data_IF_869666419872
#
_entry.id   IF_869666419872
#
_cell.length_a   1.000
_cell.length_b   1.000
_cell.length_c   1.000
_cell.angle_alpha   90.00
_cell.angle_beta   90.00
_cell.angle_gamma   90.00
#
_symmetry.space_group_name_H-M   'P 1'
#
loop_
_entity.id
_entity.type
_entity.pdbx_description
1 polymer ?
#
# COMPACT_ATOMS: atom_id res chain seq x y z
N UNK A 1 -17.04 -10.86 -6.57
CA UNK A 1 -17.05 -10.90 -5.37
C UNK A 1 -16.94 -9.36 -4.40
N UNK A 2 -17.67 -9.01 -3.87
CA UNK A 2 -17.54 -8.12 -2.53
C UNK A 2 -16.52 -8.57 -2.13
N UNK A 3 -15.48 -7.67 -1.81
CA UNK A 3 -14.35 -8.29 -0.48
C UNK A 3 -14.67 -8.17 0.83
N UNK A 4 -14.52 -8.91 1.86
CA UNK A 4 -14.66 -8.83 3.06
C UNK A 4 -13.54 -8.44 4.07
N UNK A 5 -13.68 -7.45 4.73
CA UNK A 5 -12.46 -6.86 5.95
C UNK A 5 -13.01 -6.75 6.84
N UNK A 6 -12.81 -7.36 7.63
CA UNK A 6 -12.98 -7.05 9.60
C UNK A 6 -11.44 -6.39 10.32
N UNK A 7 -12.07 -5.28 10.80
CA UNK A 7 -10.99 -4.72 11.86
C UNK A 7 -11.68 -5.49 13.25
N UNK A 8 -10.50 -5.63 13.74
CA UNK A 8 -10.64 -6.36 15.37
C UNK A 8 -9.30 -5.44 16.39
N UNK A 9 -10.21 -5.05 17.53
CA UNK A 9 -9.21 -4.87 18.70
C UNK A 9 -9.62 -5.45 19.83
N UNK A 10 -9.59 -5.60 21.30
CA UNK A 10 -10.10 -6.13 22.08
C UNK A 10 -11.39 -6.04 22.37
N UNK A 11 -11.68 -4.70 22.63
CA UNK A 11 -13.40 -4.49 23.12
C UNK A 11 -14.07 -3.79 22.13
N UNK A 12 -13.71 -3.97 21.10
CA UNK A 12 -14.69 -3.55 19.55
C UNK A 12 -15.41 -2.16 20.34
N UNK A 13 -14.93 -1.03 21.09
CA UNK A 13 -15.38 0.09 21.22
C UNK A 13 -14.81 1.43 20.88
N UNK A 14 -13.53 1.44 20.24
CA UNK A 14 -12.85 2.86 20.15
C UNK A 14 -12.10 2.20 18.79
N UNK A 15 -10.86 1.77 18.73
CA UNK A 15 -9.86 1.62 17.11
C UNK A 15 -11.16 1.15 16.60
N UNK A 16 -10.98 -0.33 16.29
CA UNK A 16 -11.91 -1.14 15.36
C UNK A 16 -13.57 -0.43 14.96
N UNK A 17 -14.18 0.14 16.29
CA UNK A 17 -15.47 0.38 15.42
C UNK A 17 -15.15 2.01 14.72
N UNK A 18 -13.98 3.11 15.27
CA UNK A 18 -13.68 4.24 14.21
C UNK A 18 -12.91 3.54 12.43
N UNK A 19 -12.47 2.44 13.07
CA UNK A 19 -12.24 1.62 11.67
C UNK A 19 -12.72 0.87 10.47
N UNK A 20 -13.83 0.85 11.50
CA UNK A 20 -15.53 0.65 10.43
C UNK A 20 -15.94 1.86 10.13
N UNK A 21 -16.38 2.87 10.57
CA UNK A 21 -16.76 3.98 10.24
C UNK A 21 -15.75 4.41 8.95
N UNK A 22 -14.82 4.84 9.39
CA UNK A 22 -14.06 4.87 8.32
C UNK A 22 -14.17 4.45 6.79
N UNK A 23 -14.05 2.86 6.93
CA UNK A 23 -13.81 2.29 6.11
C UNK A 23 -14.38 2.07 5.06
N UNK A 24 -16.14 1.97 5.76
CA UNK A 24 -17.48 2.21 5.22
C UNK A 24 -17.65 3.77 3.98
N UNK A 25 -17.01 4.53 4.72
CA UNK A 25 -17.18 6.12 4.10
C UNK A 25 -16.08 6.21 3.26
N UNK A 26 -14.72 5.67 3.47
CA UNK A 26 -13.95 5.66 2.15
C UNK A 26 -13.68 4.72 1.13
N UNK A 27 -14.50 3.99 1.37
CA UNK A 27 -14.20 2.29 0.21
C UNK A 27 -15.86 2.09 0.10
N UNK A 28 -16.29 2.41 0.55
CA UNK A 28 -17.96 2.69 -0.11
C UNK A 28 -18.52 1.17 -0.85
N UNK A 29 -19.32 0.72 -1.33
CA UNK A 29 -19.69 -0.35 -1.77
C UNK A 29 -18.77 -1.39 -2.25
N UNK A 30 -17.23 -1.60 -2.78
CA UNK A 30 -16.32 -1.91 -2.96
C UNK A 30 -16.13 -3.15 -1.75
N UNK A 31 -16.46 -2.96 -0.50
CA UNK A 31 -16.31 -4.13 0.28
C UNK A 31 -17.27 -3.98 1.33
N UNK A 32 -17.63 -5.32 1.68
CA UNK A 32 -17.79 -5.10 3.01
C UNK A 32 -17.11 -4.93 4.30
N UNK A 33 -17.40 -4.35 5.31
CA UNK A 33 -16.72 -3.73 6.54
C UNK A 33 -17.82 -4.38 7.45
N UNK A 34 -16.84 -4.80 8.31
CA UNK A 34 -17.18 -5.40 9.70
C UNK A 34 -15.82 -4.96 10.71
N UNK A 35 -16.67 -4.77 11.94
CA UNK A 35 -15.60 -4.75 13.11
C UNK A 35 -16.06 -5.95 14.15
N UNK A 36 -15.06 -6.53 15.02
CA UNK A 36 -15.36 -7.27 16.10
C UNK A 36 -13.77 -7.15 17.25
N UNK A 37 -14.35 -7.49 18.35
CA UNK A 37 -13.28 -7.76 19.78
C UNK A 37 -13.11 -9.17 20.52
N UNK A 38 -12.34 -9.50 21.12
CA UNK A 38 -12.40 -11.03 22.12
C UNK A 38 -13.90 -10.35 23.25
N UNK A 39 -13.22 -8.93 23.48
CA UNK A 39 -14.13 -8.87 24.62
C UNK A 39 -14.74 -7.75 24.83
N UNK A 40 -16.11 -7.73 23.76
CA UNK A 40 -16.60 -6.43 23.52
C UNK A 40 -17.55 -5.72 24.46
N UNK A 41 -17.37 -4.58 24.79
CA UNK A 41 -18.15 -3.53 25.64
C UNK A 41 -18.88 -2.86 25.13
N UNK A 42 -18.55 -1.07 25.12
CA UNK A 42 -19.81 -0.63 24.36
C UNK A 42 -19.13 0.24 23.85
N UNK A 43 -19.50 1.19 22.82
CA UNK A 43 -18.82 2.15 21.52
C UNK A 43 -18.64 3.35 22.50
N UNK A 44 -17.45 3.55 22.84
CA UNK A 44 -16.95 4.79 23.28
C UNK A 44 -17.07 5.75 22.80
N UNK A 45 -17.93 7.00 23.95
CA UNK A 45 -18.45 8.38 23.61
C UNK A 45 -17.24 9.00 22.88
N UNK A 46 -16.05 9.30 23.26
CA UNK A 46 -14.94 10.06 22.60
C UNK A 46 -14.72 9.19 20.78
N UNK A 47 -14.96 8.22 21.00
CA UNK A 47 -14.89 7.36 19.54
C UNK A 47 -16.31 8.10 18.57
N UNK A 48 -17.35 7.98 19.20
CA UNK A 48 -18.20 8.79 18.71
C UNK A 48 -18.40 10.41 17.82
N UNK A 49 -17.67 11.03 19.02
CA UNK A 49 -17.15 12.54 18.88
C UNK A 49 -16.56 12.75 17.99
N UNK A 50 -14.90 11.93 17.99
CA UNK A 50 -13.91 12.03 17.15
C UNK A 50 -14.56 11.77 16.08
N UNK A 51 -15.27 11.09 15.44
CA UNK A 51 -15.89 10.23 13.86
C UNK A 51 -16.75 11.65 13.35
N UNK A 52 -17.53 11.95 14.24
CA UNK A 52 -18.81 13.13 14.55
C UNK A 52 -17.81 14.34 13.38
N UNK A 53 -16.51 14.78 13.75
CA UNK A 53 -15.54 15.84 13.27
C UNK A 53 -15.38 15.55 11.80
N UNK A 54 -15.85 14.22 11.71
CA UNK A 54 -15.74 14.07 10.04
C UNK A 54 -17.21 13.95 9.05
N UNK A 55 -17.95 14.20 9.45
CA UNK A 55 -19.35 13.62 9.09
C UNK A 55 -19.76 12.36 9.36
N UNK A 56 -19.32 11.58 9.99
CA UNK A 56 -19.45 10.04 9.97
C UNK A 56 -20.20 9.72 11.55
N UNK A 57 -21.04 9.27 11.50
CA UNK A 57 -21.83 8.93 12.31
C UNK A 57 -21.86 7.03 12.69
N UNK A 58 -21.50 6.96 14.24
CA UNK A 58 -20.97 5.48 14.45
C UNK A 58 -22.19 5.55 15.80
N UNK A 59 -23.04 6.48 16.34
CA UNK A 59 -23.35 6.43 17.20
C UNK A 59 -24.69 5.06 17.28
N UNK A 60 -24.94 4.57 16.37
CA UNK A 60 -26.10 3.48 15.95
C UNK A 60 -24.98 2.40 15.85
N UNK A 61 -23.56 1.90 15.95
CA UNK A 61 -22.80 1.23 15.83
C UNK A 61 -23.06 0.34 17.37
N UNK A 62 -22.76 -1.07 17.69
CA UNK A 62 -22.66 -1.98 18.25
C UNK A 62 -21.28 -2.60 18.40
N UNK A 63 -21.26 -3.21 19.60
CA UNK A 63 -19.64 -4.08 19.89
C UNK A 63 -20.19 -5.09 19.77
N UNK A 64 -19.24 -6.15 19.15
CA UNK A 64 -19.81 -7.62 18.54
C UNK A 64 -18.24 -8.43 19.13
N UNK A 65 -18.90 -9.69 19.41
CA UNK A 65 -18.00 -10.63 19.73
C UNK A 65 -17.29 -10.93 18.03
N UNK A 66 -16.05 -11.16 18.07
CA UNK A 66 -15.45 -12.14 16.87
C UNK A 66 -16.04 -13.50 17.05
N UNK A 67 -16.57 -13.86 18.18
CA UNK A 67 -17.12 -15.38 17.87
C UNK A 67 -18.66 -15.31 16.77
N UNK A 68 -19.15 -14.01 16.71
CA UNK A 68 -20.62 -13.89 16.25
C UNK A 68 -20.15 -13.60 14.51
N UNK A 69 -18.97 -13.50 13.93
CA UNK A 69 -18.79 -13.43 12.56
C UNK A 69 -18.18 -14.69 11.92
N UNK A 70 -18.79 -15.19 10.57
CA UNK A 70 -18.18 -16.06 9.94
C UNK A 70 -17.15 -15.51 9.16
N UNK A 71 -16.06 -16.40 9.91
CA UNK A 71 -14.77 -15.89 9.53
C UNK A 71 -14.66 -16.85 8.18
N UNK A 72 -15.21 -17.88 7.88
CA UNK A 72 -14.09 -18.55 6.75
C UNK A 72 -14.48 -17.22 5.23
N UNK A 73 -15.73 -16.78 5.34
CA UNK A 73 -15.64 -15.55 3.83
C UNK A 73 -14.54 -14.71 4.30
N UNK A 74 -13.72 -14.31 5.00
CA UNK A 74 -13.00 -12.72 4.74
C UNK A 74 -11.95 -12.80 4.01
N UNK A 75 -11.78 -12.27 3.40
CA UNK A 75 -10.60 -11.52 2.45
C UNK A 75 -9.30 -11.14 3.33
N UNK A 76 -9.16 -10.26 4.06
CA UNK A 76 -8.32 -9.65 4.80
C UNK A 76 -9.03 -9.38 6.35
N UNK A 77 -8.54 -9.81 7.22
CA UNK A 77 -8.38 -9.53 8.80
C UNK A 77 -7.30 -7.97 9.16
N UNK A 78 -7.73 -7.14 10.17
CA UNK A 78 -6.79 -6.14 10.73
C UNK A 78 -6.79 -6.12 11.97
N UNK A 79 -5.94 -6.30 12.53
CA UNK A 79 -5.71 -5.92 14.39
C UNK A 79 -5.35 -5.01 14.06
N UNK A 80 -5.94 -4.05 15.36
CA UNK A 80 -5.38 -2.83 15.71
C UNK A 80 -5.10 -2.80 17.02
N UNK A 81 -4.96 -3.73 17.89
CA UNK A 81 -4.26 -3.75 18.92
C UNK A 81 -2.36 -3.47 19.20
N UNK A 82 -2.24 -2.72 20.07
CA UNK A 82 -0.43 -2.63 20.12
C UNK A 82 0.11 -3.63 21.27
N UNK A 83 -0.17 -3.46 22.40
CA UNK A 83 0.36 -3.90 23.43
C UNK A 83 -0.73 -5.57 23.60
N UNK A 84 -1.49 -5.37 23.28
CA UNK A 84 -2.54 -6.25 23.65
C UNK A 84 -2.45 -7.31 22.73
N UNK A 85 -3.14 -8.70 24.04
CA UNK A 85 -2.80 -10.12 22.45
C UNK A 85 -4.37 -10.05 21.69
N UNK A 86 -3.89 -10.00 20.31
CA UNK A 86 -5.18 -10.02 19.66
C UNK A 86 -5.71 -11.45 19.36
N UNK A 87 -7.05 -11.57 18.92
CA UNK A 87 -7.50 -12.56 18.63
C UNK A 87 -6.71 -13.83 17.52
N UNK A 88 -6.74 -14.78 17.82
CA UNK A 88 -5.97 -15.93 16.34
C UNK A 88 -6.88 -16.39 15.84
N UNK A 89 -7.40 -16.33 14.71
CA UNK A 89 -8.10 -16.78 13.65
C UNK A 89 -7.13 -17.74 12.80
N UNK A 90 -8.57 -18.69 12.52
CA UNK A 90 -8.33 -19.65 11.47
C UNK A 90 -7.17 -19.36 10.33
N UNK A 91 -6.26 -20.36 9.83
CA UNK A 91 -5.21 -19.89 8.81
C UNK A 91 -6.27 -20.03 7.88
N UNK A 92 -5.33 -19.13 6.91
CA UNK A 92 -5.92 -18.84 5.11
C UNK A 92 -6.34 -17.55 5.02
N UNK A 93 -6.35 -16.69 5.89
CA UNK A 93 -6.80 -15.08 5.44
C UNK A 93 -6.06 -14.18 5.62
N UNK A 94 -5.80 -13.74 4.71
CA UNK A 94 -4.83 -12.50 4.57
C UNK A 94 -4.70 -11.38 6.07
N UNK A 95 -3.43 -11.01 6.55
CA UNK A 95 -3.42 -10.47 7.95
C UNK A 95 -3.07 -9.61 7.63
N UNK A 96 -3.32 -8.35 8.29
CA UNK A 96 -2.29 -7.39 9.03
C UNK A 96 -2.28 -6.62 9.77
N UNK A 97 -1.09 -6.17 10.16
CA UNK A 97 -1.41 -5.66 11.79
C UNK A 97 -0.83 -4.10 11.96
N UNK A 98 -1.89 -3.15 12.97
CA UNK A 98 -1.95 -1.78 12.55
C UNK A 98 -1.39 -1.24 13.96
N UNK A 99 -0.57 -1.89 14.58
CA UNK A 99 -0.68 -1.25 16.26
C UNK A 99 -0.80 0.03 16.06
N UNK A 100 -1.55 0.52 16.90
CA UNK A 100 -2.14 1.71 17.41
C UNK A 100 -2.52 1.81 18.91
N UNK A 101 -1.74 2.56 19.39
CA UNK A 101 -2.15 2.65 20.88
C UNK A 101 -3.29 2.90 21.30
N UNK A 102 -3.76 2.20 21.89
CA UNK A 102 -5.51 2.52 22.40
C UNK A 102 -5.59 3.88 23.59
N UNK A 103 -6.82 4.76 23.06
CA UNK A 103 -6.58 6.04 23.14
C UNK A 103 -7.57 6.42 24.40
N UNK A 104 -8.17 5.23 24.64
CA UNK A 104 -9.07 4.92 26.06
C UNK A 104 -8.09 4.90 27.18
N UNK A 105 -8.47 5.50 28.07
CA UNK A 105 -7.62 5.59 29.75
C UNK A 105 -9.03 5.49 30.82
N UNK A 106 -8.80 4.58 31.74
CA UNK A 106 -9.67 4.42 33.09
C UNK A 106 -8.69 5.18 33.93
N UNK A 107 -7.99 6.20 33.83
CA UNK A 107 -6.94 6.78 34.74
C UNK A 107 -7.63 8.44 34.87
N UNK A 108 -8.16 8.54 36.54
CA UNK A 108 -8.59 9.56 36.59
C UNK A 108 -8.02 10.91 36.28
N UNK A 109 -6.48 10.80 36.19
CA UNK A 109 -5.86 12.17 35.72
C UNK A 109 -5.18 12.14 34.52
N UNK A 110 -6.01 11.40 33.39
CA UNK A 110 -6.11 12.03 32.36
C UNK A 110 -7.33 12.86 31.87
N UNK A 111 -6.93 14.18 31.68
CA UNK A 111 -8.44 14.87 31.45
C UNK A 111 -9.46 14.22 29.83
N UNK A 112 -10.60 15.05 30.06
CA UNK A 112 -11.23 15.42 28.68
C UNK A 112 -10.59 15.47 27.41
N UNK A 113 -10.25 16.63 27.70
CA UNK A 113 -9.15 17.64 26.82
C UNK A 113 -8.14 16.23 26.01
N UNK A 114 -7.22 15.77 26.84
CA UNK A 114 -6.62 15.06 26.55
C UNK A 114 -6.89 13.27 25.92
N UNK A 115 -8.20 12.91 26.17
CA UNK A 115 -8.95 11.82 25.73
C UNK A 115 -9.08 11.93 24.35
N UNK A 116 -9.72 13.63 24.21
CA UNK A 116 -10.30 13.79 22.64
C UNK A 116 -9.67 13.83 21.54
N UNK A 117 -7.69 14.13 22.13
CA UNK A 117 -6.87 14.41 21.27
C UNK A 117 -6.06 12.84 20.80
N UNK A 118 -6.08 11.83 22.28
CA UNK A 118 -5.77 10.76 21.83
C UNK A 118 -6.68 9.81 20.81
N UNK A 119 -8.40 10.17 20.71
CA UNK A 119 -9.00 9.69 19.94
C UNK A 119 -8.88 10.49 18.66
N UNK A 120 -8.63 11.59 18.54
CA UNK A 120 -8.39 12.00 17.18
C UNK A 120 -7.02 11.28 16.40
N UNK A 121 -6.14 11.71 17.35
CA UNK A 121 -4.66 10.89 16.96
C UNK A 121 -4.62 9.30 16.38
N UNK A 122 -5.72 8.44 17.26
CA UNK A 122 -5.64 7.38 16.81
C UNK A 122 -7.01 7.42 15.66
N UNK A 123 -8.05 7.59 15.19
CA UNK A 123 -8.70 8.46 14.33
C UNK A 123 -8.27 8.62 13.09
N UNK A 124 -7.01 9.45 12.89
CA UNK A 124 -5.86 10.27 11.73
C UNK A 124 -4.96 9.28 11.58
N UNK A 125 -4.72 8.59 12.35
CA UNK A 125 -3.47 7.37 11.91
C UNK A 125 -4.81 5.84 11.21
N UNK A 126 -5.56 5.77 12.08
CA UNK A 126 -6.43 4.42 10.74
C UNK A 126 -7.21 4.80 9.63
N UNK A 127 -7.32 6.74 9.67
CA UNK A 127 -7.81 7.29 8.19
C UNK A 127 -6.31 6.91 7.34
N UNK A 128 -5.46 7.26 7.55
CA UNK A 128 -3.89 7.19 6.62
C UNK A 128 -4.28 6.03 6.41
N UNK A 129 -3.95 4.80 6.81
CA UNK A 129 -3.91 3.76 6.75
C UNK A 129 -5.37 2.89 5.87
N UNK A 130 -5.75 3.47 6.12
CA UNK A 130 -7.29 2.78 5.18
C UNK A 130 -7.13 3.90 3.57
N UNK A 131 -6.41 5.37 3.45
CA UNK A 131 -6.61 5.86 2.23
C UNK A 131 -5.38 4.60 1.68
N UNK A 132 -4.49 4.47 2.20
CA UNK A 132 -3.47 3.51 1.64
C UNK A 132 -4.18 2.12 1.22
N UNK A 133 -4.99 1.26 1.87
CA UNK A 133 -5.61 -0.05 1.77
C UNK A 133 -6.86 0.54 0.26
N UNK A 134 -7.30 2.09 0.09
CA UNK A 134 -8.43 1.84 -0.70
C UNK A 134 -8.04 1.70 -1.71
N UNK A 135 -6.27 2.70 -2.03
CA UNK A 135 -5.66 2.56 -2.79
C UNK A 135 -4.96 0.98 -3.76
N UNK A 136 -4.96 0.33 -2.54
CA UNK A 136 -4.60 -1.31 -3.05
C UNK A 136 -5.28 -1.96 -3.18
N UNK A 137 -7.64 -1.79 -3.36
CA UNK A 137 -7.69 -2.61 -3.26
C UNK A 137 -8.09 -3.29 -5.10
N UNK A 138 -7.68 -2.20 -5.71
CA UNK A 138 -8.57 -2.36 -6.96
C UNK A 138 -6.77 -2.19 -7.67
N UNK A 139 -5.72 -2.42 -7.15
CA UNK A 139 -4.72 -2.70 -8.36
C UNK A 139 -4.32 -3.76 -9.12
N UNK A 140 -4.66 -3.55 -10.90
CA UNK A 140 -3.91 -4.74 -11.62
C UNK A 140 -2.90 -5.43 -11.43
N UNK A 141 -2.70 -6.64 -12.08
CA UNK A 141 -1.21 -7.72 -12.30
C UNK A 141 -0.11 -5.99 -12.92
N UNK A 142 1.02 -6.10 -11.93
CA UNK A 142 1.99 -5.86 -12.42
C UNK A 142 3.20 -6.15 -12.81
N UNK A 143 4.40 -6.10 -13.53
CA UNK A 143 5.41 -6.44 -13.76
C UNK A 143 6.05 -7.38 -12.64
N UNK A 144 6.70 -8.59 -12.99
CA UNK A 144 7.71 -9.36 -12.11
C UNK A 144 9.19 -8.73 -12.14
N UNK A 145 9.57 -8.37 -10.95
CA UNK A 145 10.58 -7.57 -10.69
C UNK A 145 11.46 -8.80 -10.69
N UNK A 146 13.00 -9.13 -10.15
CA UNK A 146 14.28 -10.16 -10.06
C UNK A 146 14.63 -9.63 -9.21
N UNK A 147 15.02 -8.76 -9.12
CA UNK A 147 16.19 -8.11 -7.92
C UNK A 147 15.56 -6.63 -7.70
N UNK A 148 15.54 -6.46 -6.34
CA UNK A 148 15.56 -4.55 -6.38
C UNK A 148 16.19 -4.34 -4.79
N UNK A 149 16.48 -3.09 -4.33
CA UNK A 149 16.91 -2.79 -3.51
C UNK A 149 16.66 -1.28 -3.48
N UNK A 150 16.02 -0.51 -2.29
CA UNK A 150 15.75 0.81 -2.19
C UNK A 150 15.61 1.26 -1.10
N UNK A 151 15.71 2.48 -0.60
CA UNK A 151 14.52 3.55 0.26
C UNK A 151 14.38 4.62 -0.79
N UNK A 152 13.40 5.40 -0.68
CA UNK A 152 12.80 6.79 -1.09
C UNK A 152 12.13 7.17 -0.49
N UNK A 153 12.12 8.74 -0.34
CA UNK A 153 10.95 9.84 0.13
C UNK A 153 9.99 10.24 -0.56
N UNK A 154 9.07 9.93 -0.74
CA UNK A 154 7.71 11.02 -1.08
C UNK A 154 6.45 11.48 -0.28
N UNK A 155 6.30 12.44 -1.37
CA UNK A 155 5.12 13.75 -0.69
C UNK A 155 3.64 13.06 -0.42
N UNK A 156 3.38 12.15 -1.48
CA UNK A 156 1.68 11.19 -1.04
C UNK A 156 1.80 10.13 -1.10
N UNK A 157 2.10 9.32 0.46
CA UNK A 157 2.14 8.10 0.83
C UNK A 157 1.33 7.43 0.02
N UNK A 158 -0.19 7.32 0.17
CA UNK A 158 -1.00 6.51 -0.32
C UNK A 158 -0.90 6.52 -1.98
N UNK A 159 -0.52 7.55 -2.29
CA UNK A 159 -0.65 7.76 -4.06
C UNK A 159 0.59 6.87 -4.45
N UNK A 160 1.74 7.17 -4.27
CA UNK A 160 2.76 6.12 -4.55
C UNK A 160 3.10 4.96 -3.75
N UNK A 161 2.31 4.30 -2.48
CA UNK A 161 2.41 2.93 -2.11
C UNK A 161 1.27 2.53 -3.29
N UNK A 162 0.08 3.00 -3.82
CA UNK A 162 -0.51 1.89 -4.79
C UNK A 162 0.49 2.04 -6.04
N UNK A 163 1.34 3.14 -6.61
CA UNK A 163 2.26 2.88 -8.15
C UNK A 163 2.93 1.74 -7.41
N UNK A 164 4.02 1.36 -6.43
CA UNK A 164 5.05 1.01 -6.13
C UNK A 164 4.27 -0.82 -6.10
N UNK A 165 3.10 -0.62 -5.30
CA UNK A 165 2.32 -2.10 -5.10
C UNK A 165 2.35 -2.64 -6.38
N UNK A 166 1.61 -1.79 -7.22
CA UNK A 166 1.62 -2.27 -8.50
C UNK A 166 2.90 -2.64 -9.15
N UNK A 167 4.02 -1.70 -9.26
CA UNK A 167 5.55 -2.18 -9.94
C UNK A 167 5.76 -3.36 -9.49
N UNK A 168 5.93 -3.46 -7.94
CA UNK A 168 6.35 -4.47 -7.57
C UNK A 168 5.79 -5.90 -7.46
N UNK A 169 4.44 -6.05 -7.94
CA UNK A 169 3.84 -6.95 -7.79
C UNK A 169 3.32 -7.18 -6.29
N UNK A 170 3.60 -6.87 -5.24
CA UNK A 170 3.16 -7.13 -3.70
C UNK A 170 2.65 -6.15 -2.81
N UNK A 171 1.67 -6.29 -2.12
CA UNK A 171 1.47 -5.45 -1.07
C UNK A 171 2.11 -5.17 -0.15
N UNK A 172 2.67 -3.77 0.09
CA UNK A 172 3.73 -3.78 1.56
C UNK A 172 3.14 -4.80 2.51
N UNK A 173 4.48 -5.16 3.25
CA UNK A 173 4.54 -5.76 4.14
C UNK A 173 3.78 -5.41 5.57
N UNK A 174 4.38 -3.82 5.74
CA UNK A 174 4.08 -3.23 7.00
C UNK A 174 3.50 -1.43 6.33
N UNK A 175 2.85 -0.92 6.63
CA UNK A 175 2.56 0.27 6.83
C UNK A 175 2.30 1.42 8.12
N UNK A 176 2.57 2.48 8.20
CA UNK A 176 1.86 3.59 8.75
C UNK A 176 1.57 4.70 8.32
N UNK A 177 1.18 5.72 8.52
CA UNK A 177 0.98 7.53 8.39
C UNK A 177 2.26 7.50 8.04
N UNK A 178 3.95 7.23 8.01
CA UNK A 178 5.09 7.54 7.56
C UNK A 178 5.85 6.94 7.00
N UNK A 179 5.87 5.41 6.61
CA UNK A 179 6.46 4.76 5.72
C UNK A 179 5.04 3.62 5.61
N UNK A 180 5.88 3.18 4.61
CA UNK A 180 5.39 1.70 3.89
C UNK A 180 6.41 0.44 3.16
N UNK A 181 6.48 -0.43 4.06
CA UNK A 181 7.72 -1.50 3.33
C UNK A 181 7.62 -2.53 2.59
N UNK A 182 7.93 -2.82 1.59
CA UNK A 182 7.71 -3.96 0.44
C UNK A 182 8.71 -4.96 0.72
N UNK A 183 8.63 -6.13 1.19
CA UNK A 183 8.90 -7.25 1.50
C UNK A 183 9.22 -8.31 0.16
N UNK A 184 9.62 -8.99 -0.79
CA UNK A 184 9.93 -10.14 -1.08
C UNK A 184 10.75 -11.16 -1.34
N UNK A 185 10.77 -11.89 -0.35
CA UNK A 185 11.50 -13.08 0.08
C UNK A 185 12.42 -13.49 -0.83
N UNK A 186 11.35 -14.29 -1.88
CA UNK A 186 11.47 -14.69 -2.78
C UNK A 186 12.65 -13.85 -4.47
N UNK A 187 12.45 -12.66 -3.99
CA UNK A 187 13.37 -11.21 -5.19
C UNK A 187 14.57 -10.49 -4.01
N UNK A 188 14.55 -11.60 -2.52
CA UNK A 188 15.30 -10.19 -1.97
C UNK A 188 15.32 -8.94 -1.96
N UNK A 189 13.68 -8.28 -2.08
CA UNK A 189 13.48 -7.27 -2.01
C UNK A 189 13.27 -6.54 -0.44
N UNK A 190 13.55 -5.63 -0.02
CA UNK A 190 13.42 -4.90 0.97
C UNK A 190 13.29 -2.93 0.25
N UNK A 191 12.32 -2.62 0.13
CA UNK A 191 11.95 -1.33 -0.14
C UNK A 191 11.08 -0.40 0.58
N UNK A 192 11.44 0.23 0.96
CA UNK A 192 10.81 1.26 1.79
C UNK A 192 10.34 2.83 1.24
N UNK A 193 9.21 2.96 1.54
CA UNK A 193 8.83 4.50 1.17
C UNK A 193 8.45 5.23 2.49
N UNK A 194 9.09 6.65 2.36
CA UNK A 194 9.18 7.07 3.61
C UNK A 194 8.63 8.93 3.35
N UNK A 195 7.65 9.32 4.10
CA UNK A 195 7.07 10.95 3.85
C UNK A 195 8.01 11.83 3.77
N UNK A 196 7.64 12.81 2.94
CA UNK A 196 9.14 13.72 2.98
C UNK A 196 8.99 14.64 4.76
N UNK A 197 8.02 14.86 5.21
CA UNK A 197 7.60 16.06 6.05
C UNK A 197 7.91 17.09 5.32
N UNK A 198 7.03 17.64 4.54
CA UNK A 198 7.21 18.64 3.75
C UNK A 198 8.66 19.08 3.30
N UNK A 199 9.63 18.50 3.11
CA UNK A 199 10.65 18.46 2.88
C UNK A 199 10.93 18.33 1.37
N UNK A 200 11.80 19.64 0.74
CA UNK A 200 11.49 19.04 -1.09
C UNK A 200 12.58 18.03 -1.48
N UNK A 201 11.83 17.42 -2.46
CA UNK A 201 12.35 16.08 -2.96
C UNK A 201 13.52 16.55 -3.85
N UNK A 202 15.00 16.05 -3.28
CA UNK A 202 15.89 16.23 -4.46
C UNK A 202 16.12 14.62 -4.68
N UNK A 203 16.11 14.71 -6.49
CA UNK A 203 16.23 14.52 -7.54
C UNK A 203 17.59 14.02 -7.61
N UNK A 204 18.75 15.39 -7.48
CA UNK A 204 19.93 14.67 -7.83
C UNK A 204 20.95 14.06 -7.81
N UNK A 205 20.67 13.22 -6.77
CA UNK A 205 21.98 12.03 -5.97
C UNK A 205 21.00 10.78 -6.30
N UNK A 206 19.66 10.49 -6.82
CA UNK A 206 19.10 8.94 -7.81
C UNK A 206 18.48 9.73 -8.81
N UNK A 207 19.42 9.42 -9.49
CA UNK A 207 18.93 9.33 -11.18
C UNK A 207 18.37 8.63 -11.61
N UNK A 208 18.13 7.39 -11.04
CA UNK A 208 17.01 6.32 -11.14
C UNK A 208 17.45 4.69 -10.54
N UNK A 209 16.42 4.08 -10.57
CA UNK A 209 16.35 3.05 -10.58
C UNK A 209 16.16 1.52 -11.64
N UNK A 210 16.56 0.71 -11.54
CA UNK A 210 16.43 -0.29 -11.96
C UNK A 210 15.52 -1.56 -12.26
N UNK A 211 14.83 -2.24 -13.01
CA UNK A 211 13.80 -3.60 -12.64
C UNK A 211 14.20 -4.45 -13.48
N UNK A 212 15.16 -5.64 -13.04
CA UNK A 212 15.34 -6.35 -14.16
C UNK A 212 14.62 -7.44 -14.26
N UNK A 213 13.38 -7.83 -15.49
CA UNK A 213 12.08 -8.44 -15.67
C UNK A 213 13.01 -9.88 -16.83
N UNK A 214 13.77 -9.40 -17.08
CA UNK A 214 14.52 -11.24 -17.50
C UNK A 214 14.71 -11.09 -18.80
N UNK A 215 13.67 -10.54 -19.58
CA UNK A 215 13.93 -10.87 -21.39
C UNK A 215 13.18 -9.41 -21.84
N UNK A 216 13.38 -9.41 -23.25
CA UNK A 216 12.70 -8.65 -24.32
C UNK A 216 11.20 -8.65 -23.72
N UNK A 217 10.67 -9.85 -24.21
CA UNK A 217 8.84 -9.90 -24.09
C UNK A 217 8.97 -9.34 -22.92
N UNK A 218 9.24 -9.80 -21.97
CA UNK A 218 8.68 -8.84 -20.29
C UNK A 218 9.04 -7.62 -20.46
N UNK A 219 9.79 -6.72 -21.01
CA UNK A 219 9.80 -5.23 -21.18
C UNK A 219 8.92 -4.65 -22.43
N UNK A 220 8.46 -5.51 -23.33
CA UNK A 220 7.17 -4.64 -24.20
C UNK A 220 5.96 -5.37 -23.10
N UNK A 221 6.20 -6.26 -21.95
CA UNK A 221 4.78 -6.74 -21.27
C UNK A 221 4.31 -5.70 -20.32
N UNK A 222 5.65 -5.38 -19.74
CA UNK A 222 5.52 -4.52 -18.99
C UNK A 222 5.29 -3.14 -19.05
N UNK A 223 5.55 -2.38 -20.66
CA UNK A 223 4.52 -1.65 -21.66
C UNK A 223 3.42 -1.24 -21.45
N UNK A 224 2.87 -2.47 -21.75
CA UNK A 224 1.25 -2.91 -22.32
C UNK A 224 0.79 -2.70 -20.55
N UNK A 225 1.11 -3.30 -19.68
CA UNK A 225 0.58 -3.40 -18.16
C UNK A 225 0.84 -1.85 -17.90
N UNK A 226 2.13 -1.21 -17.94
CA UNK A 226 2.32 0.21 -17.18
C UNK A 226 0.87 0.85 -18.39
N UNK A 227 0.59 0.82 -19.30
CA UNK A 227 -0.12 1.95 -20.36
C UNK A 227 -1.61 1.76 -19.66
N UNK A 228 -1.96 0.06 -18.99
CA UNK A 228 -3.54 -0.17 -18.82
C UNK A 228 -3.73 0.38 -17.34
N UNK A 229 -2.25 0.66 -16.68
CA UNK A 229 -2.14 1.10 -15.10
C UNK A 229 -2.36 2.29 -14.89
N UNK A 230 -1.96 3.42 -16.10
CA UNK A 230 -2.34 4.98 -16.09
C UNK A 230 -1.21 5.03 -15.30
N UNK A 231 0.34 4.59 -15.80
CA UNK A 231 1.77 4.85 -14.95
C UNK A 231 2.14 5.92 -16.16
N UNK A 232 2.78 6.85 -16.09
CA UNK A 232 3.85 7.77 -16.71
C UNK A 232 4.48 7.02 -17.60
N UNK A 233 4.73 7.42 -18.59
CA UNK A 233 5.78 6.15 -19.94
C UNK A 233 6.69 7.56 -20.40
N UNK A 234 8.20 7.71 -20.11
CA UNK A 234 9.05 8.78 -20.37
C UNK A 234 10.05 7.96 -21.42
N UNK A 235 10.14 6.96 -21.64
CA UNK A 235 10.61 6.37 -23.11
C UNK A 235 9.74 4.54 -23.11
N UNK A 236 9.71 5.10 -24.49
CA UNK A 236 8.76 3.32 -24.77
C UNK A 236 10.07 2.71 -24.95
N UNK A 237 9.36 0.83 -24.92
CA UNK A 237 10.65 0.03 -25.03
C UNK A 237 11.19 0.56 -26.21
N UNK A 238 12.71 0.04 -25.67
CA UNK A 238 13.54 -0.21 -26.71
C UNK A 238 14.82 -0.68 -26.54
N UNK A 239 15.83 -0.89 -27.26
CA UNK A 239 17.45 -1.93 -27.56
C UNK A 239 18.17 -0.58 -27.62
N UNK A 240 18.77 -0.55 -26.33
CA UNK A 240 19.91 0.28 -26.39
C UNK A 240 21.31 0.28 -26.30
N UNK A 241 21.99 0.32 -26.87
CA UNK A 241 23.25 -0.40 -27.53
C UNK A 241 24.92 0.18 -26.98
N UNK A 242 24.59 1.39 -26.45
CA UNK A 242 25.15 2.45 -25.56
C UNK A 242 25.57 2.23 -24.53
N UNK A 243 26.81 1.76 -23.94
CA UNK A 243 27.05 1.37 -22.74
C UNK A 243 26.97 0.29 -22.18
N UNK A 244 26.15 -0.10 -21.09
CA UNK A 244 25.40 -1.53 -21.23
C UNK A 244 24.76 -1.52 -22.08
N UNK A 245 24.43 -2.45 -22.61
CA UNK A 245 23.30 -2.74 -24.08
C UNK A 245 22.33 -3.15 -23.05
N UNK A 246 21.04 -2.77 -23.31
CA UNK A 246 19.70 -3.07 -22.70
C UNK A 246 18.55 -3.31 -23.73
N UNK A 247 17.47 -4.28 -23.53
CA UNK A 247 16.08 -3.55 -23.78
C UNK A 247 15.52 -2.91 -22.07
N UNK A 248 14.85 -1.48 -22.72
CA UNK A 248 14.72 -0.64 -21.78
C UNK A 248 13.39 -0.05 -21.67
N UNK A 249 12.59 -0.22 -20.41
CA UNK A 249 11.12 0.69 -20.65
C UNK A 249 11.70 1.60 -19.62
N UNK A 250 11.18 3.37 -19.99
CA UNK A 250 11.38 4.15 -19.07
C UNK A 250 9.96 4.77 -18.42
N UNK A 251 9.62 4.55 -16.79
CA UNK A 251 9.27 5.59 -16.15
C UNK A 251 9.14 5.97 -15.37
N UNK A 252 8.24 6.80 -15.00
CA UNK A 252 8.01 8.22 -14.14
C UNK A 252 7.24 7.49 -12.75
N UNK A 253 7.19 7.28 -11.46
CA UNK A 253 6.44 6.93 -10.24
C UNK A 253 6.33 8.45 -10.02
N UNK A 254 4.82 8.61 -9.00
CA UNK A 254 3.73 9.92 -9.05
C UNK A 254 4.80 10.93 -8.24
N UNK A 255 6.13 11.12 -8.10
CA UNK A 255 6.69 11.96 -7.26
C UNK A 255 8.15 12.52 -8.36
N UNK A 256 7.86 11.89 -9.97
CA UNK A 256 8.75 12.20 -10.73
C UNK A 256 10.18 11.35 -10.52
N UNK A 257 10.31 10.26 -9.76
CA UNK A 257 11.48 9.46 -9.48
C UNK A 257 11.73 8.46 -10.85
N UNK A 258 12.47 8.62 -11.43
CA UNK A 258 12.50 7.60 -12.74
C UNK A 258 12.57 6.49 -12.27
N UNK A 259 12.47 5.11 -13.28
CA UNK A 259 12.33 3.80 -13.20
C UNK A 259 12.39 3.05 -14.17
N UNK A 260 13.41 2.54 -14.36
CA UNK A 260 13.73 1.90 -15.45
C UNK A 260 13.13 -0.03 -15.68
N UNK A 261 13.02 -0.15 -16.58
CA UNK A 261 12.51 -1.87 -16.53
C UNK A 261 13.02 -1.95 -17.62
N UNK A 262 14.49 -3.05 -17.19
CA UNK A 262 15.13 -3.63 -18.24
C UNK A 262 14.98 -5.34 -18.13
N UNK A 263 15.67 -5.48 -19.24
CA UNK A 263 16.86 -7.17 -19.71
C UNK A 263 17.96 -6.51 -20.61
N UNK A 264 18.89 -7.68 -19.48
CA UNK A 264 19.95 -7.71 -20.58
C UNK A 264 19.79 -8.24 -21.56
N UNK A 265 20.30 -7.87 -22.99
CA UNK A 265 20.87 -8.57 -24.15
C UNK A 265 21.40 -9.97 -24.23
N UNK A 266 21.24 -11.12 -24.84
CA UNK A 266 21.41 -12.03 -24.75
C UNK A 266 22.92 -12.33 -25.85
N UNK A 267 23.74 -12.94 -25.87
CA UNK A 267 25.31 -13.39 -26.67
C UNK A 267 24.43 -13.12 -28.29
N UNK A 268 23.50 -13.80 -28.30
CA UNK A 268 22.63 -13.86 -29.58
C UNK A 268 22.42 -13.00 -30.60
N UNK A 269 21.79 -11.69 -29.79
CA UNK A 269 21.32 -10.15 -29.52
C UNK A 269 22.50 -9.45 -30.09
N UNK A 270 23.48 -9.88 -28.79
CA UNK A 270 24.74 -9.12 -28.64
C UNK A 270 25.57 -8.95 -30.02
N UNK A 271 25.96 -9.88 -30.86
CA UNK A 271 26.64 -10.11 -32.24
C UNK A 271 25.36 -9.82 -33.39
N UNK A 272 24.56 -9.22 -32.95
CA UNK A 272 23.67 -8.69 -34.41
C UNK A 272 23.43 -6.81 -33.75
N UNK A 273 24.61 -6.20 -32.99
CA UNK A 273 25.06 -5.04 -32.44
C UNK A 273 24.74 -3.84 -34.12
N UNK A 274 23.86 -3.19 -33.88
CA UNK A 274 24.09 -2.28 -35.28
C UNK A 274 24.91 -1.17 -35.37
N UNK A 275 25.69 -1.11 -36.59
CA UNK A 275 26.63 -0.21 -36.59
C UNK A 275 26.85 1.35 -36.05
N UNK A 276 25.46 2.03 -36.48
CA UNK A 276 25.12 3.46 -35.60
C UNK A 276 25.22 3.40 -34.43
N UNK A 277 24.86 2.06 -33.50
CA UNK A 277 24.21 1.75 -31.85
C UNK A 277 23.17 2.99 -31.76
N UNK A 278 22.16 3.02 -32.49
CA UNK A 278 21.28 3.93 -32.02
C UNK A 278 20.08 2.84 -31.65
N UNK A 279 19.09 3.76 -30.96
CA UNK A 279 18.19 2.41 -30.08
C UNK A 279 16.97 2.37 -31.31
N UNK A 280 16.79 1.15 -30.80
CA UNK A 280 15.54 0.43 -31.57
C UNK A 280 14.39 0.55 -31.04
N UNK A 281 13.55 1.19 -31.59
CA UNK A 281 11.97 0.89 -30.72
C UNK A 281 11.27 -0.15 -30.64
N UNK A 282 10.72 -1.30 -29.82
CA UNK A 282 10.73 -2.16 -29.77
C UNK A 282 8.69 -2.31 -29.89
N UNK A 283 8.52 -1.29 -29.56
CA UNK A 283 6.83 -1.22 -29.35
C UNK A 283 6.89 0.46 -29.89
N UNK A 284 5.56 0.63 -30.72
CA UNK A 284 5.33 1.56 -30.88
C UNK A 284 4.64 2.75 -29.79
N UNK A 285 4.81 4.52 -29.88
CA UNK A 285 3.84 4.86 -29.23
C UNK A 285 2.20 4.69 -28.90
N UNK A 286 1.62 4.44 -30.39
CA UNK A 286 0.53 4.35 -30.77
C UNK A 286 -0.39 2.79 -30.62
N UNK A 287 -0.26 2.28 -29.98
CA UNK A 287 -0.67 0.65 -29.59
C UNK A 287 -1.85 1.03 -29.08
#
# INVERSE_FOLDING_TARGET
MTRRILFLCVANSARSQMAEGLARALLGDRVEVLSAGSQPTKVNPYAIEAMRELDIDISGHRSKSVDEIDTAQLDLVVTLCADEVCPVLPCGTRRLHWPIPDPASSDPAVSPGELRRRFQGARDQIRARIGILAALLDIPDGPQAREFHASIRVTDLPRSTRFYAWLLGTWPKEWTHRYATFIREDLHLNFVLLVSDGKPLHHDTLYHFGIDVGDKAAVIGAYHLARRFGASVVKPPRTTWKGTPLHELWLEDPDGNLIEIYARLTDGELSHMPQDQEPIVLAPETA
#
